data_IF_635777803695
#
_entry.id   IF_635777803695
#
_cell.length_a   1.000
_cell.length_b   1.000
_cell.length_c   1.000
_cell.angle_alpha   90.00
_cell.angle_beta   90.00
_cell.angle_gamma   90.00
#
_symmetry.space_group_name_H-M   'P 1'
#
loop_
_entity.id
_entity.type
_entity.pdbx_description
1 polymer ?
#
# COMPACT_ATOMS: atom_id res chain seq x y z
N UNK A 1 -1.13 61.15 -8.22
CA UNK A 1 -0.02 61.81 -7.22
C UNK A 1 -0.16 60.57 -6.14
N UNK A 2 1.47 60.00 -6.99
CA UNK A 2 2.50 59.29 -5.44
C UNK A 2 2.97 59.66 -4.44
N UNK A 3 2.51 59.84 -3.62
CA UNK A 3 3.38 60.36 -2.07
C UNK A 3 3.80 58.97 -0.95
N UNK A 4 5.08 58.59 -1.35
CA UNK A 4 5.96 57.81 -0.15
C UNK A 4 6.53 58.80 0.75
N UNK A 5 6.80 58.58 1.64
CA UNK A 5 7.98 58.14 2.42
C UNK A 5 8.11 57.23 3.84
N UNK A 6 8.66 56.12 3.64
CA UNK A 6 9.86 56.10 3.90
C UNK A 6 10.36 56.09 5.83
N UNK A 7 10.32 55.61 6.28
CA UNK A 7 11.81 55.76 7.30
C UNK A 7 12.12 54.09 7.66
N UNK A 8 13.29 53.59 7.37
CA UNK A 8 14.28 52.68 8.07
C UNK A 8 14.38 52.96 9.76
N UNK A 9 14.18 52.43 10.52
CA UNK A 9 15.81 51.93 11.19
C UNK A 9 15.38 50.52 12.31
N UNK A 10 16.50 49.60 12.46
CA UNK A 10 17.02 48.66 13.74
C UNK A 10 16.99 49.32 15.07
N UNK A 11 16.63 48.09 15.92
CA UNK A 11 17.31 48.15 17.15
C UNK A 11 17.77 46.96 17.95
N UNK A 12 18.69 46.13 17.80
CA UNK A 12 18.77 44.79 18.30
C UNK A 12 18.25 45.25 20.47
N UNK A 13 18.02 43.85 21.02
CA UNK A 13 18.43 44.19 22.03
C UNK A 13 18.46 42.37 22.59
N UNK A 14 19.26 41.63 22.88
CA UNK A 14 19.62 40.52 23.31
C UNK A 14 19.85 40.65 24.81
N UNK A 15 18.80 39.74 25.93
CA UNK A 15 19.22 39.64 27.22
C UNK A 15 18.36 38.22 27.59
N UNK A 16 18.98 37.48 28.24
CA UNK A 16 19.13 36.20 28.36
C UNK A 16 18.63 36.19 30.35
N UNK A 17 18.17 36.02 30.69
CA UNK A 17 18.12 34.98 31.79
C UNK A 17 16.70 34.71 32.37
N UNK A 18 16.95 32.92 32.77
CA UNK A 18 15.88 31.99 33.80
C UNK A 18 16.24 32.29 34.83
N UNK A 19 15.18 32.30 36.00
CA UNK A 19 15.31 30.74 36.92
C UNK A 19 14.36 30.78 36.66
N UNK A 20 13.44 29.49 37.00
CA UNK A 20 12.39 28.26 37.72
C UNK A 20 11.43 29.24 38.63
N UNK A 21 10.39 28.83 38.57
CA UNK A 21 9.58 28.72 40.04
C UNK A 21 8.18 28.41 38.98
N UNK A 22 7.39 27.45 40.03
CA UNK A 22 6.49 26.74 39.41
C UNK A 22 5.12 27.06 39.33
N UNK A 23 4.10 27.44 38.60
CA UNK A 23 2.88 27.79 38.93
C UNK A 23 2.09 27.20 37.48
N UNK A 24 1.25 25.49 37.70
CA UNK A 24 0.43 25.07 37.08
C UNK A 24 -0.55 25.52 36.44
N UNK A 25 -1.47 26.41 35.67
CA UNK A 25 -2.89 26.00 35.42
C UNK A 25 -3.22 24.70 34.23
N UNK A 26 -4.55 24.22 34.96
CA UNK A 26 -5.02 22.86 34.62
C UNK A 26 -5.32 23.24 33.02
N UNK A 27 -5.45 22.06 31.96
CA UNK A 27 -6.98 22.09 31.08
C UNK A 27 -4.75 22.87 29.89
N UNK A 28 -5.24 21.95 28.69
CA UNK A 28 -6.33 21.23 27.86
C UNK A 28 -4.93 19.97 27.37
N UNK A 29 -4.95 18.44 27.20
CA UNK A 29 -4.82 18.19 26.24
C UNK A 29 -5.67 17.46 25.37
N UNK A 30 -4.63 18.61 24.25
CA UNK A 30 -4.42 18.07 22.68
C UNK A 30 -4.94 16.79 22.48
N UNK A 31 -5.54 16.04 22.71
CA UNK A 31 -5.96 14.97 22.19
C UNK A 31 -5.88 14.75 20.72
N UNK A 32 -5.02 14.59 19.67
CA UNK A 32 -4.30 14.13 18.76
C UNK A 32 -5.46 13.49 18.15
N UNK A 33 -6.53 13.93 17.82
CA UNK A 33 -7.24 12.99 16.75
C UNK A 33 -7.05 12.78 15.55
N UNK A 34 -6.01 11.74 15.10
CA UNK A 34 -6.40 11.68 13.78
C UNK A 34 -7.40 10.75 13.27
N UNK A 35 -8.11 11.02 12.14
CA UNK A 35 -9.14 10.53 11.47
C UNK A 35 -8.54 8.97 11.68
N UNK A 36 -8.70 7.84 12.26
CA UNK A 36 -8.39 6.84 11.93
C UNK A 36 -9.48 6.55 10.71
N UNK A 37 -8.90 6.27 9.40
CA UNK A 37 -10.38 6.13 8.36
C UNK A 37 -10.61 4.90 8.54
N UNK A 38 -11.80 4.57 8.21
CA UNK A 38 -12.56 3.83 8.83
C UNK A 38 -12.77 3.02 7.30
N UNK A 39 -11.21 1.59 7.47
CA UNK A 39 -11.41 1.00 6.06
C UNK A 39 -9.51 -0.55 6.14
N UNK A 40 -8.87 0.44 7.02
CA UNK A 40 -7.84 0.14 7.42
C UNK A 40 -7.25 -1.70 8.55
N UNK A 41 -8.59 -1.73 8.30
CA UNK A 41 -8.78 -3.17 9.42
C UNK A 41 -9.29 -4.89 8.42
N UNK A 42 -9.25 -4.80 7.03
CA UNK A 42 -9.30 -5.67 6.15
C UNK A 42 -7.82 -6.49 5.61
N UNK A 43 -7.23 -5.51 5.33
CA UNK A 43 -5.66 -5.75 4.63
C UNK A 43 -4.74 -6.86 5.41
N UNK A 44 -5.23 -7.19 6.65
CA UNK A 44 -4.09 -8.17 7.13
C UNK A 44 -4.73 -9.61 7.29
N UNK A 45 -5.57 -10.44 6.29
CA UNK A 45 -6.09 -12.21 6.37
C UNK A 45 -5.38 -13.09 5.77
N UNK A 46 -4.40 -12.60 4.94
CA UNK A 46 -3.61 -13.66 4.33
C UNK A 46 -2.43 -14.17 4.71
N UNK A 47 -1.68 -15.24 5.92
CA UNK A 47 -0.88 -15.35 5.92
C UNK A 47 0.64 -15.29 4.51
N UNK A 48 1.34 -14.49 4.39
CA UNK A 48 2.63 -15.10 3.08
C UNK A 48 3.24 -16.04 3.19
N UNK A 49 2.88 -17.27 2.39
CA UNK A 49 3.39 -18.16 2.46
C UNK A 49 5.04 -18.08 3.02
N UNK A 50 5.49 -17.40 2.70
CA UNK A 50 7.11 -17.13 3.42
C UNK A 50 7.32 -17.16 5.06
N UNK A 51 5.78 -16.63 5.31
CA UNK A 51 6.16 -16.64 6.83
C UNK A 51 5.89 -18.33 7.64
N UNK A 52 5.40 -18.86 6.96
CA UNK A 52 5.76 -20.04 7.45
C UNK A 52 7.04 -21.07 7.24
N UNK A 53 7.90 -20.72 6.24
CA UNK A 53 8.65 -21.29 5.69
C UNK A 53 9.99 -21.25 6.89
N UNK A 54 9.85 -20.79 7.91
CA UNK A 54 10.91 -20.88 9.16
C UNK A 54 12.13 -19.76 8.71
N UNK A 55 12.14 -18.69 7.92
CA UNK A 55 12.72 -18.01 7.37
C UNK A 55 13.89 -17.55 8.37
N UNK A 56 15.53 -16.90 8.41
CA UNK A 56 16.24 -16.45 9.32
C UNK A 56 15.64 -14.95 9.28
N UNK A 57 16.47 -14.40 10.38
CA UNK A 57 16.31 -12.80 10.44
C UNK A 57 16.55 -12.46 9.09
N UNK A 58 17.95 -12.49 8.71
CA UNK A 58 18.52 -12.26 7.30
C UNK A 58 17.64 -12.17 6.40
N UNK A 59 17.18 -13.54 5.64
CA UNK A 59 16.30 -13.82 4.90
C UNK A 59 15.32 -12.82 5.07
N UNK A 60 14.48 -12.76 6.49
CA UNK A 60 13.19 -12.16 6.30
C UNK A 60 13.43 -10.58 6.15
N UNK A 61 14.78 -10.27 6.33
CA UNK A 61 14.80 -8.44 5.76
C UNK A 61 15.09 -8.43 4.20
N UNK A 62 15.78 -9.28 3.66
CA UNK A 62 16.04 -9.58 2.49
C UNK A 62 14.69 -9.73 1.18
N UNK A 63 13.65 -10.46 1.80
CA UNK A 63 12.57 -10.58 1.23
C UNK A 63 11.60 -9.39 1.48
N UNK A 64 11.54 -8.94 2.76
CA UNK A 64 10.83 -7.26 3.31
C UNK A 64 11.42 -6.73 1.80
N UNK A 65 12.75 -6.46 1.89
CA UNK A 65 13.34 -5.51 0.85
C UNK A 65 12.70 -5.80 -0.75
N UNK A 66 12.52 -6.92 -0.85
CA UNK A 66 12.24 -7.44 -2.50
C UNK A 66 10.71 -6.92 -2.66
N UNK A 67 10.19 -7.07 -1.41
CA UNK A 67 8.77 -7.26 -1.77
C UNK A 67 8.46 -5.39 -1.34
N UNK A 68 8.93 -4.24 -0.53
CA UNK A 68 9.00 -2.75 -1.02
C UNK A 68 9.53 -2.13 -2.48
N UNK A 69 10.68 -3.02 -2.83
CA UNK A 69 11.04 -2.76 -4.09
C UNK A 69 10.03 -3.01 -5.56
N UNK A 70 9.39 -4.08 -5.26
CA UNK A 70 8.64 -4.30 -5.69
C UNK A 70 7.17 -3.42 -6.03
N UNK A 71 7.02 -3.19 -4.56
CA UNK A 71 5.85 -2.11 -4.30
C UNK A 71 6.05 -0.48 -5.11
N UNK A 72 7.06 -0.67 -4.96
CA UNK A 72 7.35 0.93 -5.46
C UNK A 72 7.88 1.13 -6.94
N UNK A 73 8.26 -0.19 -7.76
CA UNK A 73 7.85 -0.04 -9.08
C UNK A 73 6.62 -0.39 -9.57
N UNK A 74 5.35 -0.74 -8.88
CA UNK A 74 3.97 -0.46 -9.00
C UNK A 74 3.31 0.57 -8.88
N UNK A 75 4.16 1.73 -8.16
CA UNK A 75 3.54 2.91 -8.12
C UNK A 75 2.73 3.29 -9.14
N UNK A 76 3.30 3.85 -9.86
CA UNK A 76 3.25 5.01 -11.53
C UNK A 76 2.26 4.07 -11.88
N UNK A 77 1.75 2.64 -12.23
CA UNK A 77 0.87 1.95 -12.75
C UNK A 77 -0.09 1.79 -11.82
N UNK A 78 -0.18 1.48 -10.32
CA UNK A 78 -1.52 1.76 -9.85
C UNK A 78 -1.88 3.31 -9.70
N UNK A 79 -1.34 4.20 -9.95
CA UNK A 79 -1.34 5.59 -10.09
C UNK A 79 -2.34 6.16 -11.34
N UNK A 80 -1.81 5.40 -12.34
CA UNK A 80 -2.61 5.12 -13.45
C UNK A 80 -3.90 4.67 -13.61
N UNK A 81 -3.49 3.19 -13.22
CA UNK A 81 -5.32 2.91 -13.30
C UNK A 81 -6.30 3.48 -12.03
N UNK A 82 -6.03 3.92 -11.13
CA UNK A 82 -6.67 4.73 -10.04
C UNK A 82 -7.35 6.04 -11.27
N UNK A 83 -6.56 6.81 -11.82
CA UNK A 83 -7.16 7.69 -12.84
C UNK A 83 -8.13 7.86 -13.68
N UNK A 84 -8.05 6.02 -14.79
CA UNK A 84 -8.72 5.70 -15.12
C UNK A 84 -9.82 5.11 -14.87
N UNK A 85 -9.85 4.70 -13.48
CA UNK A 85 -10.43 4.08 -12.88
C UNK A 85 -11.78 5.41 -12.58
N UNK A 86 -11.36 6.49 -11.78
CA UNK A 86 -12.14 7.75 -11.51
C UNK A 86 -12.46 8.10 -12.73
N UNK A 87 -11.66 8.21 -13.81
CA UNK A 87 -12.44 8.72 -14.96
C UNK A 87 -13.80 7.89 -15.48
N UNK A 88 -13.71 6.58 -15.38
CA UNK A 88 -14.64 5.52 -15.69
C UNK A 88 -16.37 6.21 -14.78
N UNK A 89 -15.79 5.97 -13.57
CA UNK A 89 -16.90 6.10 -12.47
C UNK A 89 -17.45 7.56 -12.43
N UNK A 90 -16.28 8.74 -13.47
CA UNK A 90 -17.15 10.10 -13.21
C UNK A 90 -18.00 10.37 -14.62
N UNK A 91 -17.54 9.40 -15.99
CA UNK A 91 -18.45 9.43 -16.99
C UNK A 91 -19.82 8.67 -16.77
N UNK A 92 -21.19 9.32 -17.34
CA UNK A 92 -22.60 9.41 -17.31
C UNK A 92 -22.47 7.87 -18.52
N UNK A 93 -22.90 6.91 -18.07
CA UNK A 93 -23.28 5.94 -18.93
C UNK A 93 -24.29 6.00 -19.91
N UNK A 94 -23.46 5.40 -20.83
CA UNK A 94 -24.57 5.69 -22.55
C UNK A 94 -23.52 7.10 -22.93
N UNK A 95 -23.16 7.69 -22.79
CA UNK A 95 -22.33 8.27 -23.22
C UNK A 95 -21.11 8.34 -24.08
N UNK A 96 -20.14 9.11 -24.62
CA UNK A 96 -19.34 8.80 -25.68
C UNK A 96 -18.14 8.63 -25.25
N UNK A 97 -17.99 9.77 -23.68
CA UNK A 97 -16.75 9.76 -22.80
C UNK A 97 -16.97 8.37 -21.90
N UNK A 98 -18.03 8.01 -21.97
CA UNK A 98 -18.58 6.18 -20.50
C UNK A 98 -17.91 5.42 -21.72
N UNK A 99 -18.39 5.62 -22.83
CA UNK A 99 -17.51 4.70 -24.25
C UNK A 99 -15.85 4.70 -23.83
N UNK A 100 -15.46 5.96 -24.26
CA UNK A 100 -13.96 6.14 -24.06
C UNK A 100 -13.23 5.77 -22.68
N UNK A 101 -13.99 6.29 -21.65
CA UNK A 101 -13.26 5.69 -20.75
C UNK A 101 -13.15 4.47 -20.38
N UNK A 102 -14.48 3.49 -20.73
CA UNK A 102 -14.61 1.86 -20.56
C UNK A 102 -12.95 1.26 -21.68
N UNK A 103 -12.89 2.15 -22.93
CA UNK A 103 -11.86 1.54 -23.35
C UNK A 103 -10.25 1.77 -22.82
N UNK A 104 -10.31 3.05 -22.34
CA UNK A 104 -8.60 3.34 -21.42
C UNK A 104 -8.55 2.55 -20.26
N UNK A 105 -9.75 2.31 -19.89
CA UNK A 105 -9.55 1.85 -18.73
C UNK A 105 -9.25 0.32 -19.11
N UNK A 106 -10.08 -0.34 -19.44
CA UNK A 106 -9.50 -1.38 -20.36
C UNK A 106 -8.29 -2.15 -20.31
N UNK A 107 -7.35 -1.16 -21.55
CA UNK A 107 -6.18 -1.14 -21.94
C UNK A 107 -5.03 -0.81 -20.95
N UNK A 108 -5.70 0.04 -19.66
CA UNK A 108 -4.69 0.34 -19.25
C UNK A 108 -4.82 -1.20 -17.87
N UNK A 109 -5.60 -1.48 -17.76
CA UNK A 109 -5.88 -2.98 -17.16
C UNK A 109 -5.18 -3.93 -17.49
N UNK A 110 -5.15 -4.26 -18.56
CA UNK A 110 -4.71 -5.23 -19.33
C UNK A 110 -3.20 -5.00 -19.11
N UNK A 111 -2.06 -3.95 -19.34
CA UNK A 111 -1.28 -3.54 -19.09
C UNK A 111 -0.51 -4.00 -17.95
N UNK A 112 -1.37 -3.56 -17.05
CA UNK A 112 -1.01 -3.72 -15.80
C UNK A 112 -1.10 -5.17 -15.14
N UNK A 113 -2.08 -5.20 -15.33
CA UNK A 113 -1.86 -7.23 -15.49
C UNK A 113 -1.01 -8.10 -15.53
N UNK A 114 -0.85 -7.41 -16.99
CA UNK A 114 0.47 -8.34 -17.56
C UNK A 114 1.89 -8.05 -16.59
N UNK A 115 2.35 -6.50 -16.36
CA UNK A 115 3.68 -6.03 -15.42
C UNK A 115 3.69 -6.62 -14.24
N UNK A 116 1.80 -6.80 -13.81
CA UNK A 116 1.78 -7.55 -12.32
C UNK A 116 2.62 -8.77 -12.02
N UNK A 117 2.09 -9.76 -13.13
CA UNK A 117 2.21 -10.56 -12.76
C UNK A 117 3.45 -11.12 -13.70
N UNK A 118 4.54 -10.82 -14.49
CA UNK A 118 5.34 -10.42 -14.48
C UNK A 118 6.99 -10.06 -13.54
N UNK A 119 6.44 -9.11 -12.66
CA UNK A 119 6.75 -8.23 -11.41
C UNK A 119 6.47 -9.26 -10.42
N UNK A 120 5.93 -10.39 -10.14
CA UNK A 120 5.16 -11.33 -9.13
C UNK A 120 6.22 -12.36 -9.67
N UNK A 121 6.72 -13.16 -11.12
CA UNK A 121 7.21 -14.18 -10.96
C UNK A 121 8.35 -13.71 -11.02
N UNK A 122 9.39 -12.28 -11.06
CA UNK A 122 10.70 -12.18 -10.77
C UNK A 122 10.41 -12.26 -9.31
N UNK A 123 9.63 -11.30 -8.05
CA UNK A 123 9.99 -11.85 -7.29
C UNK A 123 9.95 -13.04 -6.40
N UNK A 124 9.09 -13.90 -7.02
CA UNK A 124 8.95 -15.70 -6.58
C UNK A 124 10.13 -15.79 -6.87
N UNK A 125 10.97 -15.76 -8.06
CA UNK A 125 12.14 -17.01 -8.37
C UNK A 125 12.98 -15.85 -7.59
N UNK A 126 13.34 -14.53 -7.10
CA UNK A 126 14.47 -13.84 -6.03
C UNK A 126 14.31 -14.39 -4.96
N UNK A 127 12.86 -14.33 -4.41
CA UNK A 127 12.47 -15.31 -3.24
C UNK A 127 13.25 -16.78 -2.86
N UNK A 128 13.07 -17.19 -4.18
CA UNK A 128 13.36 -18.99 -4.39
C UNK A 128 14.59 -19.11 -3.73
N UNK A 129 15.10 -18.25 -4.55
CA UNK A 129 16.77 -18.34 -4.84
C UNK A 129 17.69 -18.13 -2.88
N UNK A 130 16.75 -17.35 -2.22
CA UNK A 130 17.35 -17.03 -1.05
C UNK A 130 16.89 -18.46 -0.25
N UNK A 131 16.53 -19.25 -0.18
CA UNK A 131 15.67 -20.02 0.32
C UNK A 131 17.03 -21.56 -0.06
N UNK A 132 17.33 -22.34 1.23
CA UNK A 132 17.52 -23.52 1.55
C UNK A 132 16.75 -24.40 0.83
N UNK A 133 17.44 -25.44 0.50
CA UNK A 133 17.32 -26.69 0.04
C UNK A 133 15.40 -27.30 0.81
N UNK A 134 15.81 -27.62 1.98
CA UNK A 134 14.88 -27.83 3.36
C UNK A 134 13.36 -27.13 2.98
N UNK A 135 14.03 -25.61 2.92
CA UNK A 135 12.51 -24.72 2.73
C UNK A 135 11.94 -24.78 1.09
N UNK A 136 13.16 -24.69 0.08
CA UNK A 136 12.20 -24.85 -0.74
C UNK A 136 11.47 -26.49 -1.29
N UNK A 137 11.56 -27.42 -0.16
CA UNK A 137 10.76 -28.57 0.16
C UNK A 137 9.50 -28.46 0.77
N UNK A 138 9.59 -27.45 1.50
CA UNK A 138 8.39 -27.07 2.53
C UNK A 138 7.27 -26.07 1.71
N UNK A 139 7.40 -25.30 1.02
CA UNK A 139 7.76 -24.37 0.20
C UNK A 139 6.35 -25.18 -0.75
N UNK A 140 7.42 -26.03 -1.45
CA UNK A 140 6.24 -27.00 -2.27
C UNK A 140 4.91 -27.59 -1.85
N UNK A 141 5.23 -28.19 -0.20
CA UNK A 141 4.39 -28.62 0.48
C UNK A 141 3.02 -27.70 0.29
N UNK A 142 3.56 -26.73 1.19
CA UNK A 142 2.39 -25.41 1.77
C UNK A 142 1.68 -25.15 0.45
N UNK A 143 2.70 -24.39 -0.92
CA UNK A 143 1.70 -24.22 -2.12
C UNK A 143 0.44 -25.74 -2.38
N UNK A 144 0.80 -26.87 -2.81
CA UNK A 144 0.03 -27.58 -2.74
C UNK A 144 -0.93 -27.94 -1.74
N UNK A 145 -0.85 -27.69 -0.54
CA UNK A 145 -1.68 -27.60 0.60
C UNK A 145 -2.63 -26.16 0.49
N UNK A 146 -2.14 -25.41 0.27
CA UNK A 146 -2.89 -23.91 -0.33
C UNK A 146 -3.59 -24.37 -1.21
N UNK A 147 -3.26 -25.02 -2.86
CA UNK A 147 -4.13 -25.10 -3.96
C UNK A 147 -5.52 -26.42 -3.02
N UNK A 148 -5.12 -27.05 -2.38
CA UNK A 148 -6.39 -27.97 -2.25
C UNK A 148 -7.71 -27.27 -1.93
N UNK A 149 -7.38 -26.31 -0.62
CA UNK A 149 -7.63 -25.36 0.49
C UNK A 149 -8.52 -24.63 -0.83
N UNK A 150 -8.30 -23.71 -1.91
CA UNK A 150 -8.91 -23.40 -2.80
C UNK A 150 -9.76 -24.19 -3.44
N UNK A 151 -9.35 -24.90 -4.30
CA UNK A 151 -10.49 -26.58 -4.26
C UNK A 151 -11.35 -26.17 -4.21
N UNK A 152 -11.55 -26.89 -2.78
CA UNK A 152 -12.74 -27.21 -1.84
C UNK A 152 -13.36 -26.09 -1.36
N UNK A 153 -12.73 -24.86 -1.30
CA UNK A 153 -13.63 -23.74 -1.39
C UNK A 153 -14.24 -23.43 -2.88
N UNK A 154 -13.91 -23.22 -3.91
CA UNK A 154 -14.59 -23.53 -5.43
C UNK A 154 -15.16 -24.69 -5.67
N UNK A 155 -15.41 -25.52 -4.85
CA UNK A 155 -16.55 -26.60 -5.29
C UNK A 155 -17.79 -26.23 -4.95
N UNK A 156 -18.72 -26.21 -5.65
CA UNK A 156 -20.08 -25.80 -5.30
C UNK A 156 -20.66 -26.66 -4.33
N UNK A 157 -21.42 -25.90 -3.78
CA UNK A 157 -22.23 -26.35 -2.41
C UNK A 157 -23.32 -27.79 -2.89
N UNK A 158 -23.31 -28.59 -2.09
CA UNK A 158 -23.74 -30.18 -2.64
C UNK A 158 -25.23 -29.12 -2.88
N UNK A 159 -25.76 -29.83 -4.01
CA UNK A 159 -27.63 -29.24 -3.90
C UNK A 159 -28.02 -30.12 -3.19
N UNK A 160 -28.90 -29.05 -1.90
CA UNK A 160 -29.84 -29.69 -1.25
C UNK A 160 -30.67 -30.57 -1.38
N UNK A 161 -30.79 -31.75 -2.33
CA UNK A 161 -32.03 -32.48 -3.02
C UNK A 161 -33.53 -32.13 -1.80
N UNK A 162 -34.33 -31.05 -2.82
CA UNK A 162 -35.59 -30.94 -2.13
C UNK A 162 -36.42 -32.15 -2.48
#
# INVERSE_FOLDING_TARGET
>A
MRNLPTRSTLFTALLACSPLAFAAPPQQAASSGTPTAPGAEHARQHPDLFDQLGLTDAQRSSVRQLIQQSFEQARPEMEALRQKRMAFDNATPGSNQFKAAANDLAETESSAVRAQVMRQADLRTKVYNLLTPEQRTKLTALVSQRERGMQQRSAPAPAASR
#
